data_IF_982579268511
#
_entry.id   IF_982579268511
#
_cell.length_a   1.000
_cell.length_b   1.000
_cell.length_c   1.000
_cell.angle_alpha   90.00
_cell.angle_beta   90.00
_cell.angle_gamma   90.00
#
_symmetry.space_group_name_H-M   'P 1'
#
loop_
_entity.id
_entity.type
_entity.pdbx_description
1 polymer ?
#
# COMPACT_ATOMS: atom_id res chain seq x y z
N UNK A 1 -8.77 -7.13 11.87
CA UNK A 1 -7.96 -6.26 12.22
C UNK A 1 -8.53 -4.74 13.06
N UNK A 2 -7.92 -3.79 14.03
CA UNK A 2 -8.65 -2.91 14.12
C UNK A 2 -8.57 -1.49 13.26
N UNK A 3 -7.54 -1.43 12.25
CA UNK A 3 -7.25 -0.50 11.05
C UNK A 3 -7.65 -1.64 10.12
N UNK A 4 -8.14 -1.20 8.78
CA UNK A 4 -8.46 -1.39 7.61
C UNK A 4 -6.84 -1.52 6.81
N UNK A 5 -7.01 -2.57 5.90
CA UNK A 5 -5.75 -2.55 5.01
C UNK A 5 -5.62 -1.21 4.56
N UNK A 6 -6.34 -0.97 3.77
CA UNK A 6 -6.15 0.45 3.30
C UNK A 6 -5.87 2.04 3.78
N UNK A 7 -6.74 1.62 5.34
CA UNK A 7 -6.07 2.66 6.20
C UNK A 7 -4.76 2.51 7.03
N UNK A 8 -4.18 1.68 6.92
CA UNK A 8 -3.01 1.16 6.93
C UNK A 8 -2.15 1.62 6.37
N UNK A 9 -2.19 0.95 4.69
CA UNK A 9 -1.25 1.58 3.46
C UNK A 9 -1.29 2.75 3.41
N UNK A 10 -2.72 3.92 3.46
CA UNK A 10 -2.71 5.44 3.67
C UNK A 10 -1.77 5.78 5.31
N UNK A 11 -1.82 5.41 5.76
CA UNK A 11 -1.01 5.84 6.76
C UNK A 11 0.69 5.99 7.05
N UNK A 12 1.00 4.73 6.19
CA UNK A 12 2.33 4.61 6.29
C UNK A 12 3.16 4.98 4.51
N UNK A 13 2.02 5.10 3.96
CA UNK A 13 1.77 6.56 2.63
C UNK A 13 1.97 7.88 2.44
N UNK A 14 0.91 8.34 1.93
CA UNK A 14 0.57 9.92 1.49
C UNK A 14 0.01 9.81 3.19
N UNK A 15 -0.08 9.43 3.79
CA UNK A 15 -1.23 10.19 5.28
C UNK A 15 -0.09 10.46 6.14
N UNK A 16 0.46 9.38 5.99
CA UNK A 16 1.48 9.96 7.29
C UNK A 16 3.13 10.97 6.88
N UNK A 17 3.22 11.16 5.78
CA UNK A 17 3.65 12.42 5.24
C UNK A 17 2.62 13.99 5.46
N UNK A 18 1.80 13.62 4.83
CA UNK A 18 0.68 15.02 5.19
C UNK A 18 0.40 15.38 6.57
N UNK A 19 0.79 14.03 7.71
CA UNK A 19 0.45 14.63 9.20
C UNK A 19 1.51 15.13 9.54
N UNK A 20 2.99 14.96 8.36
CA UNK A 20 4.56 15.67 9.34
C UNK A 20 4.27 17.10 8.13
N UNK A 21 3.27 17.62 7.71
CA UNK A 21 2.88 18.67 6.49
C UNK A 21 3.82 18.60 5.16
N UNK A 22 4.26 17.63 4.87
CA UNK A 22 5.20 17.11 3.67
C UNK A 22 3.85 16.56 2.61
N UNK A 23 3.14 17.18 1.67
CA UNK A 23 1.68 17.34 0.69
C UNK A 23 2.45 16.41 -0.55
N UNK A 24 3.57 16.92 -0.81
CA UNK A 24 4.00 15.66 -2.00
C UNK A 24 4.74 14.61 -2.04
N UNK A 25 4.59 13.77 -0.91
CA UNK A 25 5.21 12.91 -0.56
C UNK A 25 4.14 11.63 -0.76
N UNK A 26 4.55 10.33 -0.60
CA UNK A 26 3.80 9.30 -0.12
C UNK A 26 2.93 8.56 -1.83
N UNK A 27 2.94 9.52 -2.62
CA UNK A 27 2.54 9.32 -4.17
C UNK A 27 3.55 8.77 -5.24
N UNK A 28 3.08 7.91 -6.24
CA UNK A 28 4.07 7.70 -7.44
C UNK A 28 3.44 8.55 -8.39
N UNK A 29 3.62 9.86 -8.51
CA UNK A 29 3.23 10.74 -10.15
C UNK A 29 4.71 11.12 -10.50
N UNK A 30 4.98 11.45 -12.01
CA UNK A 30 6.37 12.01 -12.42
C UNK A 30 6.15 13.70 -11.36
N UNK A 31 7.33 13.84 -11.29
CA UNK A 31 8.04 14.91 -10.62
C UNK A 31 8.00 14.50 -8.64
N UNK A 32 7.44 13.63 -8.64
CA UNK A 32 7.39 13.47 -7.05
C UNK A 32 8.75 12.38 -6.30
N UNK A 33 9.30 12.56 -5.18
CA UNK A 33 10.18 11.88 -5.19
C UNK A 33 9.71 10.48 -5.26
N UNK A 34 10.92 9.38 -5.76
CA UNK A 34 10.87 8.03 -5.78
C UNK A 34 11.23 7.10 -4.82
N UNK A 35 10.26 7.33 -3.94
CA UNK A 35 9.70 6.59 -2.54
C UNK A 35 9.31 5.58 -3.11
N UNK A 36 9.52 3.97 -3.08
CA UNK A 36 8.60 3.34 -3.41
C UNK A 36 9.00 2.07 -3.02
N UNK A 37 7.84 0.92 -2.34
CA UNK A 37 8.48 -0.56 -1.92
C UNK A 37 8.23 -1.14 -3.29
N UNK A 38 8.63 -2.16 -3.95
CA UNK A 38 8.26 -3.71 -4.64
C UNK A 38 7.94 -4.80 -3.67
N UNK A 39 6.37 -5.38 -3.81
CA UNK A 39 6.25 -6.55 -3.48
C UNK A 39 5.84 -7.52 -4.26
N UNK A 40 6.17 -8.72 -3.53
CA UNK A 40 6.03 -10.22 -4.19
C UNK A 40 4.77 -10.47 -3.25
N UNK A 41 3.81 -10.83 -4.27
CA UNK A 41 2.14 -11.06 -3.36
C UNK A 41 1.98 -12.30 -3.77
N UNK A 42 1.89 -13.33 -3.07
CA UNK A 42 1.26 -14.87 -2.80
C UNK A 42 0.12 -15.36 -4.29
N UNK A 43 -0.43 -14.13 -4.14
CA UNK A 43 -2.16 -14.39 -5.08
C UNK A 43 -2.61 -12.48 -5.31
N UNK A 44 -3.70 -12.45 -5.82
CA UNK A 44 -4.22 -11.50 -6.17
C UNK A 44 -4.41 -10.54 -5.30
N UNK A 45 -4.34 -9.35 -6.19
CA UNK A 45 -5.09 -8.13 -5.37
C UNK A 45 -6.19 -8.42 -5.25
N UNK A 46 -6.58 -7.62 -4.20
CA UNK A 46 -7.91 -7.94 -3.57
C UNK A 46 -8.71 -6.50 -2.93
N UNK A 47 -10.09 -6.28 -3.23
CA UNK A 47 -10.23 -4.88 -2.52
C UNK A 47 -11.31 -5.37 -1.34
N UNK A 48 -10.00 -5.30 -0.15
CA UNK A 48 -10.79 -5.70 0.93
C UNK A 48 -11.39 -4.73 1.66
N UNK A 49 -12.60 -4.97 1.41
CA UNK A 49 -13.89 -4.19 2.76
C UNK A 49 -13.15 -4.21 4.10
N UNK A 50 -13.10 -3.21 4.90
CA UNK A 50 -13.40 -3.26 6.10
C UNK A 50 -15.25 -3.47 6.61
N UNK A 51 -15.00 -4.90 7.89
CA UNK A 51 -16.46 -5.03 8.35
C UNK A 51 -17.48 -4.22 7.98
N UNK A 52 -18.40 -4.86 7.76
CA UNK A 52 -19.78 -5.06 7.13
C UNK A 52 -20.95 -3.59 7.85
N UNK A 53 -20.17 -2.73 8.64
CA UNK A 53 -20.63 -2.26 9.95
C UNK A 53 -20.23 -0.63 9.68
N UNK A 54 -19.44 -0.44 8.18
CA UNK A 54 -18.92 0.88 8.10
C UNK A 54 -18.20 0.92 6.50
N UNK A 55 -19.56 0.84 6.33
CA UNK A 55 -19.67 0.69 4.77
C UNK A 55 -19.73 2.42 3.77
N UNK A 56 -18.77 3.07 3.51
CA UNK A 56 -18.68 4.50 3.31
C UNK A 56 -18.03 4.75 2.03
N UNK A 57 -17.94 3.27 1.25
CA UNK A 57 -17.60 3.22 -0.61
C UNK A 57 -17.97 2.33 -0.82
N UNK A 58 -17.08 2.90 -2.34
CA UNK A 58 -17.99 1.82 -3.47
C UNK A 58 -16.77 0.84 -3.35
N UNK A 59 -17.09 -0.09 -3.84
CA UNK A 59 -15.99 -1.70 -3.72
C UNK A 59 -16.37 -1.73 -5.40
N UNK A 60 -17.06 -0.77 -6.39
CA UNK A 60 -17.20 -1.02 -7.57
C UNK A 60 -15.80 -1.07 -8.27
N UNK A 61 -15.13 -2.16 -9.40
CA UNK A 61 -14.07 -1.74 -10.34
C UNK A 61 -13.88 -0.24 -10.96
N UNK A 62 -15.01 0.25 -11.22
CA UNK A 62 -14.69 1.59 -11.95
C UNK A 62 -14.61 2.65 -10.72
N UNK A 63 -14.47 2.36 -9.78
CA UNK A 63 -13.92 3.36 -8.82
C UNK A 63 -12.63 3.71 -8.52
N UNK A 64 -11.81 2.91 -9.95
CA UNK A 64 -10.36 3.08 -9.81
C UNK A 64 -9.47 2.74 -8.49
N UNK A 65 -10.36 2.00 -7.22
CA UNK A 65 -9.53 1.81 -5.82
C UNK A 65 -8.89 0.70 -6.12
N UNK A 66 -7.01 0.89 -5.96
CA UNK A 66 -6.27 -0.13 -6.26
C UNK A 66 -6.58 -1.62 -5.24
N UNK A 67 -6.47 -2.26 -5.81
CA UNK A 67 -6.37 -3.89 -4.75
C UNK A 67 -5.15 -4.14 -4.17
N UNK A 68 -5.14 -4.29 -3.00
CA UNK A 68 -4.14 -4.71 -2.08
C UNK A 68 -4.22 -6.35 -1.93
N UNK A 69 -2.92 -6.38 -1.27
CA UNK A 69 -2.38 -8.05 -1.22
C UNK A 69 -3.72 -7.87 0.34
N UNK A 70 -3.78 -9.73 -0.06
CA UNK A 70 -4.41 -9.86 0.90
C UNK A 70 -4.07 -10.40 2.71
N UNK A 71 -4.30 -9.96 4.27
CA UNK A 71 -3.57 -9.89 4.90
C UNK A 71 -4.32 -10.78 5.32
N UNK A 72 -5.54 -11.45 5.76
CA UNK A 72 -5.91 -12.26 6.59
C UNK A 72 -4.99 -12.89 6.96
N UNK A 73 -5.65 -13.70 8.55
CA UNK A 73 -4.64 -14.50 9.38
C UNK A 73 -5.13 -16.09 8.45
N UNK A 74 -3.84 -16.43 8.56
CA UNK A 74 -3.45 -17.91 7.60
C UNK A 74 -3.36 -17.78 5.80
N UNK A 75 -3.27 -16.65 5.48
CA UNK A 75 -2.49 -16.32 3.96
C UNK A 75 -1.14 -16.09 3.75
N UNK A 76 -0.53 -16.60 3.19
CA UNK A 76 0.84 -16.11 2.69
C UNK A 76 0.86 -14.42 2.62
N UNK A 77 1.90 -14.06 3.96
CA UNK A 77 1.87 -12.41 3.17
C UNK A 77 3.27 -11.99 2.19
N UNK A 78 2.81 -10.69 1.83
CA UNK A 78 3.27 -10.39 0.67
C UNK A 78 5.11 -10.18 1.31
N UNK A 79 5.76 -10.78 0.53
CA UNK A 79 7.57 -9.72 0.88
C UNK A 79 7.66 -9.15 0.14
N UNK A 80 8.46 -7.77 0.83
CA UNK A 80 8.89 -7.03 0.20
C UNK A 80 10.46 -7.43 -0.32
N UNK A 81 10.52 -6.96 -1.81
CA UNK A 81 11.77 -7.63 -2.77
C UNK A 81 12.66 -5.99 -3.60
N UNK A 82 12.02 -4.74 -2.76
CA UNK A 82 12.86 -3.57 -3.22
C UNK A 82 12.38 -2.71 -2.39
N UNK A 83 13.52 -1.65 -1.85
CA UNK A 83 13.01 -0.46 -1.07
C UNK A 83 13.73 0.16 -1.86
N UNK A 84 13.18 1.53 -2.71
CA UNK A 84 13.63 2.83 -3.45
C UNK A 84 13.24 3.82 -2.50
N UNK A 85 14.31 4.97 -1.63
CA UNK A 85 14.10 6.03 -1.40
C UNK A 85 15.00 7.26 -2.06
N UNK A 86 14.28 8.22 -2.94
CA UNK A 86 14.88 9.09 -3.69
C UNK A 86 15.78 8.62 -4.98
N UNK A 87 14.94 7.84 -5.28
CA UNK A 87 15.95 6.64 -6.23
C UNK A 87 16.75 6.02 -6.03
N UNK A 88 17.48 5.71 -4.78
CA UNK A 88 17.82 5.06 -4.32
C UNK A 88 17.69 3.67 -3.79
N UNK A 89 18.18 2.33 -4.13
CA UNK A 89 17.53 1.16 -3.59
C UNK A 89 18.73 0.98 -2.65
N UNK A 90 17.68 0.76 -0.83
CA UNK A 90 17.98 0.83 0.08
C UNK A 90 17.51 -0.34 0.72
N UNK A 91 17.04 -1.29 0.06
CA UNK A 91 16.93 -2.93 0.24
C UNK A 91 16.40 -3.32 -0.99
N UNK A 92 17.17 -4.35 -1.31
CA UNK A 92 17.25 -5.61 -1.69
C UNK A 92 16.75 -7.16 -1.18
N UNK A 93 15.95 -7.78 -2.00
CA UNK A 93 15.57 -9.25 -1.39
C UNK A 93 17.05 -9.73 -2.40
N UNK A 94 17.46 -11.06 -1.72
CA UNK A 94 18.53 -12.21 -2.09
C UNK A 94 18.05 -13.01 -2.90
N UNK A 95 17.06 -13.10 -3.41
CA UNK A 95 16.07 -13.94 -4.04
C UNK A 95 15.54 -13.33 -5.41
N UNK A 96 16.49 -12.88 -5.54
CA UNK A 96 15.98 -11.91 -6.99
C UNK A 96 17.13 -12.81 -8.32
#
# INVERSE_FOLDING_TARGET
>A
HRVSVRAAFTAHTRGGWRALGRDEAGVLVPGAPADYALWNTAGDLVVQTPDDRIANWSTDPRSGTPGLPDLSPGTELPRCVRTVVGGRTVFASTDE
#
